data_IF_899736345668
#
_entry.id   IF_899736345668
#
_cell.length_a   1.000
_cell.length_b   1.000
_cell.length_c   1.000
_cell.angle_alpha   90.00
_cell.angle_beta   90.00
_cell.angle_gamma   90.00
#
_symmetry.space_group_name_H-M   'P 1'
#
loop_
_entity.id
_entity.type
_entity.pdbx_description
1 polymer ?
#
# COMPACT_ATOMS: atom_id res chain seq x y z
N UNK A 1 1.46 -18.28 -33.35
CA UNK A 1 2.06 -17.54 -32.56
C UNK A 1 1.64 -16.23 -31.71
N UNK A 2 1.07 -16.22 -31.07
CA UNK A 2 0.65 -14.84 -30.56
C UNK A 2 1.90 -13.69 -30.41
N UNK A 3 2.26 -12.82 -31.43
CA UNK A 3 3.19 -11.68 -31.53
C UNK A 3 3.34 -11.06 -30.44
N UNK A 4 3.99 -11.34 -29.22
CA UNK A 4 4.44 -10.54 -27.76
C UNK A 4 5.66 -9.84 -28.20
N UNK A 5 5.20 -8.51 -27.87
CA UNK A 5 6.71 -7.68 -27.92
C UNK A 5 6.74 -7.21 -26.68
N UNK A 6 8.01 -7.13 -25.76
CA UNK A 6 8.06 -6.47 -24.94
C UNK A 6 9.29 -5.41 -25.29
N UNK A 7 8.37 -3.75 -24.51
CA UNK A 7 8.76 -2.65 -24.89
C UNK A 7 8.91 -1.90 -23.79
N UNK A 8 9.92 -0.73 -23.68
CA UNK A 8 9.79 0.50 -23.08
C UNK A 8 8.30 1.18 -22.91
N UNK A 9 7.77 1.23 -21.80
CA UNK A 9 6.31 2.32 -21.91
C UNK A 9 6.36 3.26 -22.76
N UNK A 10 5.80 3.90 -23.69
CA UNK A 10 5.52 5.13 -24.52
C UNK A 10 4.08 5.89 -24.12
N UNK A 11 4.41 7.14 -23.71
CA UNK A 11 3.32 8.14 -23.37
C UNK A 11 1.92 7.90 -24.17
N UNK A 12 2.09 6.85 -25.53
CA UNK A 12 0.73 6.69 -26.08
C UNK A 12 -0.12 5.60 -25.23
N UNK A 13 0.53 4.77 -24.18
CA UNK A 13 0.32 3.76 -23.61
C UNK A 13 -0.42 4.10 -22.45
N UNK A 14 -0.77 5.19 -21.99
CA UNK A 14 -1.00 5.80 -20.61
C UNK A 14 -2.24 5.64 -20.38
N UNK A 15 -3.57 5.52 -21.62
CA UNK A 15 -4.98 5.13 -21.22
C UNK A 15 -4.90 3.53 -20.90
N UNK A 16 -4.49 3.00 -22.01
CA UNK A 16 -4.84 1.90 -21.57
C UNK A 16 -3.69 0.87 -20.55
N UNK A 17 -2.65 1.56 -20.08
CA UNK A 17 -1.97 1.56 -19.08
C UNK A 17 -2.41 1.60 -17.38
N UNK A 18 -3.49 2.72 -17.39
CA UNK A 18 -4.32 3.22 -16.63
C UNK A 18 -5.91 2.32 -16.17
N UNK A 19 -6.21 1.82 -17.02
CA UNK A 19 -7.10 1.09 -17.50
C UNK A 19 -6.84 -0.61 -16.79
N UNK A 20 -5.22 -0.92 -16.80
CA UNK A 20 -5.19 -2.38 -16.00
C UNK A 20 -4.77 -1.84 -14.81
N UNK A 21 -4.16 -0.53 -14.65
CA UNK A 21 -3.95 -0.20 -12.70
C UNK A 21 -5.53 -0.07 -12.01
N UNK A 22 -6.17 0.40 -13.00
CA UNK A 22 -7.59 0.67 -12.14
C UNK A 22 -8.46 -0.17 -12.22
N UNK A 23 -8.52 -1.55 -12.92
CA UNK A 23 -8.90 -2.92 -13.08
C UNK A 23 -8.42 -3.86 -11.62
N UNK A 24 -6.71 -3.76 -11.42
CA UNK A 24 -6.04 -4.24 -10.37
C UNK A 24 -6.35 -3.41 -9.14
N UNK A 25 -6.69 -2.26 -8.79
CA UNK A 25 -6.66 -1.43 -7.77
C UNK A 25 -8.14 -1.62 -7.42
N UNK A 26 -9.13 -1.69 -8.63
CA UNK A 26 -10.86 -2.13 -7.72
C UNK A 26 -11.44 -3.03 -7.49
N UNK A 27 -10.45 -4.29 -8.14
CA UNK A 27 -10.47 -5.69 -7.35
C UNK A 27 -10.25 -5.65 -5.89
N UNK A 28 -9.05 -4.82 -5.21
CA UNK A 28 -8.69 -4.67 -3.94
C UNK A 28 -9.89 -3.90 -3.16
N UNK A 29 -9.93 -2.45 -3.65
CA UNK A 29 -10.77 -1.66 -2.98
C UNK A 29 -11.67 -1.23 -3.98
N UNK A 30 -13.46 -1.99 -3.90
CA UNK A 30 -14.14 -1.69 -4.67
C UNK A 30 -14.63 -0.24 -4.84
N UNK A 31 -15.31 0.46 -5.96
CA UNK A 31 -15.20 1.46 -6.71
C UNK A 31 -13.89 2.37 -6.49
N UNK A 32 -12.55 1.93 -6.56
CA UNK A 32 -11.51 2.70 -6.58
C UNK A 32 -11.01 2.87 -8.04
N UNK A 33 -10.96 4.30 -8.05
CA UNK A 33 -9.93 4.68 -9.82
C UNK A 33 -9.25 5.82 -9.42
N UNK A 34 -7.75 5.46 -10.29
CA UNK A 34 -6.78 6.83 -9.87
C UNK A 34 -7.18 7.01 -11.28
N UNK A 35 -6.68 8.51 -11.34
CA UNK A 35 -6.31 9.06 -12.54
C UNK A 35 -5.58 8.76 -13.67
N UNK A 36 -5.58 9.14 -14.91
CA UNK A 36 -4.41 8.88 -15.69
C UNK A 36 -3.23 9.56 -15.08
N UNK A 37 -3.02 10.87 -14.80
CA UNK A 37 -2.07 11.48 -14.35
C UNK A 37 -1.23 11.38 -12.54
N UNK A 38 -2.00 10.81 -11.84
CA UNK A 38 -1.80 9.73 -10.98
C UNK A 38 -0.99 8.63 -11.20
N UNK A 39 -1.63 7.80 -11.90
CA UNK A 39 -0.65 6.61 -12.78
C UNK A 39 0.61 7.08 -13.21
N UNK A 40 0.63 8.37 -14.59
CA UNK A 40 1.85 8.40 -15.11
C UNK A 40 2.76 9.40 -13.51
N UNK A 41 2.40 10.16 -12.95
CA UNK A 41 3.03 10.33 -12.00
C UNK A 41 3.97 9.27 -11.17
N UNK A 42 3.16 7.95 -10.89
CA UNK A 42 4.21 6.73 -9.80
C UNK A 42 5.09 6.76 -11.17
N UNK A 43 4.96 6.71 -12.08
CA UNK A 43 6.53 5.95 -12.83
C UNK A 43 7.29 7.20 -12.78
N UNK A 44 7.29 8.01 -12.37
CA UNK A 44 8.42 9.27 -12.19
C UNK A 44 8.93 8.98 -10.43
N UNK A 45 9.59 9.80 -10.13
CA UNK A 45 10.29 10.42 -9.15
C UNK A 45 8.78 10.76 -8.11
N UNK A 46 8.97 9.83 -6.76
CA UNK A 46 7.50 10.44 -5.59
C UNK A 46 8.46 11.90 -4.55
N UNK A 47 8.00 13.04 -5.08
CA UNK A 47 8.94 13.61 -4.23
C UNK A 47 8.09 13.75 -2.89
N UNK A 48 6.83 13.24 -2.68
CA UNK A 48 6.90 12.71 -0.71
C UNK A 48 7.36 11.99 -0.34
N UNK A 49 8.23 10.73 -1.44
CA UNK A 49 8.34 9.60 -0.41
C UNK A 49 9.69 9.60 -0.51
N UNK A 50 10.13 10.67 0.74
CA UNK A 50 11.63 10.86 0.92
C UNK A 50 12.34 9.50 2.03
N UNK A 51 11.57 8.08 1.80
CA UNK A 51 12.61 6.94 2.71
C UNK A 51 13.27 6.10 1.43
N UNK A 52 11.83 6.16 0.50
CA UNK A 52 12.35 4.89 -0.51
C UNK A 52 12.94 5.57 -1.87
N UNK A 53 12.05 7.04 -2.54
CA UNK A 53 12.51 7.25 -3.32
C UNK A 53 13.93 8.32 -3.23
N UNK A 54 14.48 8.18 -2.24
CA UNK A 54 15.99 8.74 -2.59
C UNK A 54 16.81 7.84 -2.75
N UNK A 55 16.30 6.62 -2.60
CA UNK A 55 17.25 5.39 -1.82
C UNK A 55 17.21 4.45 -4.20
N UNK A 56 16.44 5.47 -4.68
CA UNK A 56 16.52 5.13 -6.29
C UNK A 56 16.79 5.57 -7.12
N UNK A 57 17.87 4.97 -8.11
CA UNK A 57 19.28 5.32 -8.78
C UNK A 57 18.60 5.27 -9.93
N UNK A 58 17.67 4.52 -10.78
CA UNK A 58 17.07 4.59 -12.07
C UNK A 58 15.63 3.60 -11.92
N UNK A 59 14.63 4.11 -13.27
CA UNK A 59 13.28 3.76 -13.03
C UNK A 59 12.97 3.16 -14.59
N UNK A 60 12.58 2.79 -14.86
CA UNK A 60 12.10 1.66 -16.25
C UNK A 60 10.59 0.68 -15.83
N UNK A 61 9.82 1.52 -17.21
CA UNK A 61 8.14 0.82 -16.97
C UNK A 61 8.59 0.20 -18.20
N UNK A 62 8.28 -1.22 -18.43
CA UNK A 62 7.88 -1.85 -19.77
C UNK A 62 6.67 -2.74 -20.03
N UNK A 63 5.79 -2.67 -20.99
CA UNK A 63 4.83 -2.91 -21.32
C UNK A 63 5.14 -4.34 -22.15
N UNK A 64 4.39 -5.22 -22.01
CA UNK A 64 4.26 -6.41 -22.81
C UNK A 64 2.76 -6.23 -24.37
N UNK A 65 3.44 -5.69 -25.22
CA UNK A 65 2.22 -5.70 -26.66
C UNK A 65 1.71 -6.87 -26.83
N UNK A 66 0.43 -7.14 -26.94
CA UNK A 66 0.35 -8.51 -27.92
C UNK A 66 -1.29 -7.65 -28.33
N UNK A 67 -0.80 -7.99 -30.02
CA UNK A 67 -1.93 -7.54 -31.05
C UNK A 67 -2.32 -6.09 -30.59
N UNK A 68 -1.44 -5.63 -30.83
CA UNK A 68 -1.34 -3.94 -30.81
C UNK A 68 -1.89 -3.36 -29.38
N UNK A 69 -2.07 -4.02 -27.92
CA UNK A 69 -2.68 -4.03 -27.22
C UNK A 69 -1.18 -4.25 -25.92
N UNK A 70 -1.52 -3.14 -24.77
CA UNK A 70 -0.65 -3.49 -23.29
C UNK A 70 -1.65 -4.85 -22.75
N UNK A 71 -0.98 -6.19 -23.34
CA UNK A 71 -1.47 -7.07 -22.33
C UNK A 71 -0.72 -7.30 -20.78
N UNK A 72 0.14 -6.38 -20.13
CA UNK A 72 0.95 -6.74 -19.18
C UNK A 72 1.60 -5.39 -19.22
N UNK A 73 1.80 -4.90 -17.80
CA UNK A 73 3.32 -4.37 -17.75
C UNK A 73 3.54 -4.00 -16.56
N UNK A 74 5.00 -3.94 -16.03
CA UNK A 74 5.28 -3.70 -15.14
C UNK A 74 6.36 -2.21 -14.83
N UNK A 75 6.61 -1.95 -13.52
CA UNK A 75 7.38 -0.71 -13.13
C UNK A 75 9.00 -1.19 -12.01
N UNK A 76 9.67 -1.04 -12.35
CA UNK A 76 11.15 -1.26 -12.26
C UNK A 76 11.53 -0.49 -11.46
N UNK A 77 12.72 -0.81 -10.55
CA UNK A 77 13.38 0.08 -9.60
C UNK A 77 14.67 -0.46 -9.50
N UNK A 78 15.75 0.16 -9.95
CA UNK A 78 16.84 0.23 -9.13
C UNK A 78 17.65 1.45 -7.95
N UNK A 79 18.01 0.59 -6.73
CA UNK A 79 18.18 1.50 -5.91
C UNK A 79 19.80 1.71 -5.87
N UNK A 80 20.48 2.32 -5.32
CA UNK A 80 21.95 2.87 -5.12
C UNK A 80 22.75 2.09 -4.59
N UNK A 81 24.04 1.22 -4.67
CA UNK A 81 24.85 0.74 -4.19
C UNK A 81 25.54 0.78 -3.20
N UNK A 82 25.23 1.94 -2.63
CA UNK A 82 25.84 2.74 -1.61
C UNK A 82 24.89 3.25 -0.31
N UNK A 83 25.66 3.74 0.65
CA UNK A 83 24.76 3.95 2.05
C UNK A 83 23.75 5.19 1.49
N UNK A 84 23.80 5.92 0.30
CA UNK A 84 21.52 6.41 -0.38
C UNK A 84 21.07 5.50 -0.02
N UNK A 85 21.01 4.21 -0.18
CA UNK A 85 20.04 3.28 -0.37
C UNK A 85 20.24 2.47 1.14
N UNK A 86 18.74 2.47 2.20
CA UNK A 86 18.83 1.20 3.23
C UNK A 86 19.53 0.16 2.86
N UNK A 87 20.00 -0.64 4.23
CA UNK A 87 21.06 -1.79 3.87
C UNK A 87 20.25 -2.66 3.25
N UNK A 88 19.34 -2.92 3.53
CA UNK A 88 18.35 -4.22 2.97
C UNK A 88 17.95 -3.78 1.38
N UNK A 89 18.21 -2.71 0.48
CA UNK A 89 17.93 -2.51 -0.67
C UNK A 89 19.67 -2.00 -1.22
N UNK A 90 20.55 -1.71 -0.70
CA UNK A 90 22.04 -1.54 -1.36
C UNK A 90 22.32 -2.48 -2.28
N UNK A 91 22.27 -1.55 -3.26
CA UNK A 91 22.20 -3.03 -4.83
C UNK A 91 21.14 -3.90 -5.25
N UNK A 92 20.44 -3.55 -5.09
CA UNK A 92 19.29 -4.07 -5.16
C UNK A 92 18.01 -3.47 -6.50
N UNK A 93 17.41 -4.91 -7.36
CA UNK A 93 16.16 -4.27 -8.37
C UNK A 93 15.36 -4.65 -7.73
N UNK A 94 14.32 -3.84 -7.44
CA UNK A 94 12.96 -4.33 -7.65
C UNK A 94 12.11 -4.07 -8.54
N UNK A 95 10.99 -5.28 -8.80
CA UNK A 95 9.70 -4.85 -9.55
C UNK A 95 8.57 -4.51 -8.87
N UNK A 96 8.59 -2.98 -8.76
CA UNK A 96 7.90 -2.78 -7.87
C UNK A 96 5.72 -2.95 -7.64
N UNK A 97 5.76 -3.24 -9.05
CA UNK A 97 4.65 -4.20 -9.07
C UNK A 97 4.70 -4.39 -10.69
N UNK A 98 3.80 -5.37 -10.93
CA UNK A 98 3.66 -6.19 -12.53
C UNK A 98 2.10 -6.65 -12.46
N UNK A 99 1.45 -6.23 -13.45
CA UNK A 99 0.09 -5.93 -13.63
C UNK A 99 -0.16 -6.90 -14.81
N UNK A 100 -1.31 -7.90 -14.95
CA UNK A 100 -1.63 -8.15 -16.28
C UNK A 100 -2.78 -9.01 -15.94
N UNK A 101 -4.07 -9.45 -17.00
CA UNK A 101 -5.10 -9.87 -16.22
C UNK A 101 -5.42 -11.41 -17.44
N UNK A 102 -5.22 -12.35 -17.03
CA UNK A 102 -5.21 -13.60 -17.79
C UNK A 102 -6.25 -14.14 -17.78
N UNK A 103 -7.39 -13.65 -17.49
CA UNK A 103 -9.07 -14.24 -18.04
C UNK A 103 -9.51 -12.87 -17.67
N UNK A 104 -10.88 -12.60 -18.95
CA UNK A 104 -11.53 -11.33 -18.59
C UNK A 104 -12.44 -11.44 -17.70
N UNK A 105 -12.73 -10.80 -16.55
CA UNK A 105 -13.53 -10.55 -15.58
C UNK A 105 -14.81 -10.94 -15.49
N UNK A 106 -14.94 -10.64 -16.97
CA UNK A 106 -16.76 -11.22 -17.40
C UNK A 106 -17.30 -12.32 -18.21
N UNK A 107 -16.12 -12.75 -18.29
CA UNK A 107 -15.46 -14.45 -19.31
C UNK A 107 -15.88 -14.10 -20.67
N UNK A 108 -15.83 -12.91 -21.45
CA UNK A 108 -15.25 -12.43 -22.23
C UNK A 108 -14.71 -13.31 -23.52
N UNK A 109 -15.25 -14.01 -24.43
CA UNK A 109 -14.29 -15.23 -25.18
C UNK A 109 -13.58 -14.11 -26.02
N UNK A 110 -13.77 -12.62 -26.58
CA UNK A 110 -12.90 -11.70 -27.15
C UNK A 110 -11.49 -11.43 -26.64
N UNK A 111 -11.56 -12.00 -25.28
CA UNK A 111 -10.37 -11.20 -24.41
C UNK A 111 -8.98 -12.28 -24.45
N UNK A 112 -8.13 -12.33 -25.05
CA UNK A 112 -6.80 -12.87 -25.27
C UNK A 112 -6.32 -13.40 -24.02
N UNK A 113 -5.77 -15.13 -23.53
CA UNK A 113 -5.13 -15.20 -22.89
C UNK A 113 -3.83 -14.62 -22.66
N UNK A 114 -3.34 -14.01 -22.00
CA UNK A 114 -2.49 -12.94 -21.82
C UNK A 114 -1.26 -13.30 -20.96
N UNK A 115 -1.29 -14.58 -20.94
CA UNK A 115 -0.23 -15.44 -19.55
C UNK A 115 0.80 -15.58 -20.21
N UNK A 116 0.92 -16.06 -21.17
CA UNK A 116 2.56 -15.78 -22.05
C UNK A 116 2.99 -14.57 -22.62
N UNK A 117 2.17 -13.16 -22.28
CA UNK A 117 2.64 -11.80 -22.25
C UNK A 117 3.43 -11.58 -21.01
N UNK A 118 2.41 -11.84 -20.07
CA UNK A 118 3.30 -11.88 -18.66
C UNK A 118 4.45 -12.43 -18.41
N UNK A 119 4.14 -13.65 -19.10
CA UNK A 119 5.94 -14.36 -18.90
C UNK A 119 6.94 -14.09 -19.40
N UNK A 120 6.91 -13.19 -20.65
CA UNK A 120 7.74 -12.65 -21.57
C UNK A 120 7.91 -11.18 -20.51
N UNK A 121 7.26 -10.78 -20.37
CA UNK A 121 7.63 -9.13 -19.49
C UNK A 121 8.41 -9.85 -18.19
N UNK A 122 7.90 -10.87 -17.55
CA UNK A 122 8.53 -11.25 -16.41
C UNK A 122 9.82 -11.52 -16.39
N UNK A 123 10.30 -12.23 -17.56
CA UNK A 123 11.53 -12.41 -18.20
C UNK A 123 12.26 -11.31 -18.31
N UNK A 124 12.13 -10.47 -19.30
CA UNK A 124 12.88 -9.34 -19.02
C UNK A 124 12.87 -8.19 -18.35
N UNK A 125 11.94 -8.34 -17.34
CA UNK A 125 12.64 -7.68 -15.80
C UNK A 125 13.33 -8.34 -15.44
N UNK A 126 13.67 -9.81 -15.24
CA UNK A 126 15.02 -9.99 -14.65
C UNK A 126 16.04 -10.16 -15.72
N UNK A 127 15.99 -10.36 -16.83
CA UNK A 127 16.91 -9.36 -17.84
C UNK A 127 17.89 -8.30 -17.58
N UNK A 128 16.54 -7.05 -17.31
CA UNK A 128 17.16 -5.98 -16.81
C UNK A 128 18.03 -6.18 -15.58
N UNK A 129 17.23 -6.54 -14.69
CA UNK A 129 18.41 -6.89 -13.36
C UNK A 129 19.69 -7.34 -13.42
N UNK A 130 19.83 -8.38 -14.38
CA UNK A 130 21.58 -9.13 -14.73
C UNK A 130 22.03 -7.96 -15.62
N UNK A 131 21.35 -6.99 -16.28
CA UNK A 131 21.84 -5.81 -16.82
C UNK A 131 22.02 -4.85 -16.45
N UNK A 132 21.95 -4.00 -15.02
CA UNK A 132 21.95 -3.87 -13.90
C UNK A 132 22.96 -4.11 -13.04
N UNK A 133 23.18 -5.55 -13.08
CA UNK A 133 24.29 -6.25 -12.42
C UNK A 133 23.93 -6.25 -10.63
N UNK A 134 22.68 -6.17 -10.19
CA UNK A 134 21.93 -5.84 -8.62
C UNK A 134 22.21 -7.71 -8.05
N UNK A 135 22.57 -7.47 -7.11
CA UNK A 135 22.68 -8.60 -6.28
C UNK A 135 21.79 -9.31 -5.31
N UNK A 136 20.80 -8.26 -5.87
CA UNK A 136 18.87 -8.25 -4.83
C UNK A 136 18.13 -8.21 -5.79
N UNK A 137 17.59 -9.30 -5.82
CA UNK A 137 16.12 -9.18 -6.80
C UNK A 137 15.02 -9.41 -5.79
N UNK A 138 13.82 -8.27 -5.96
CA UNK A 138 12.41 -8.18 -4.90
C UNK A 138 11.58 -7.79 -6.36
N UNK A 139 10.49 -8.55 -5.74
CA UNK A 139 9.33 -8.13 -6.32
C UNK A 139 8.37 -7.97 -5.60
N UNK A 140 7.32 -6.62 -5.89
CA UNK A 140 5.95 -6.60 -5.09
C UNK A 140 4.53 -6.41 -5.85
N UNK A 141 3.67 -5.65 -5.55
CA UNK A 141 2.17 -5.11 -5.88
C UNK A 141 2.34 -3.95 -5.64
N UNK A 142 2.64 -3.00 -5.41
CA UNK A 142 2.36 -1.83 -4.60
C UNK A 142 2.33 -0.77 -5.82
N UNK A 143 0.28 -0.22 -5.58
CA UNK A 143 0.15 0.43 -6.57
C UNK A 143 0.16 2.13 -6.25
N UNK A 144 0.19 3.17 -6.82
CA UNK A 144 -0.71 4.20 -6.58
C UNK A 144 -1.84 4.90 -6.16
N UNK A 145 -2.14 3.40 -5.23
CA UNK A 145 -3.81 3.42 -4.41
C UNK A 145 -3.61 3.05 -3.23
N UNK A 146 -4.20 3.60 -2.33
CA UNK A 146 -4.16 3.36 -0.91
C UNK A 146 -4.68 1.81 -0.27
N UNK A 147 -3.73 1.38 0.41
CA UNK A 147 -4.27 0.24 0.42
C UNK A 147 -3.55 -1.03 -0.28
N UNK A 148 -3.15 -0.88 -1.37
CA UNK A 148 -2.27 -1.64 -1.84
C UNK A 148 -0.94 -1.59 -1.90
N UNK A 149 0.06 -2.37 -0.91
CA UNK A 149 1.29 -1.87 -0.60
C UNK A 149 2.09 -2.91 -0.95
N UNK A 150 1.13 -4.16 -1.87
CA UNK A 150 2.22 -5.40 -1.34
C UNK A 150 1.25 -6.65 -2.66
N UNK A 151 1.36 -7.52 -2.91
CA UNK A 151 0.59 -8.32 -3.82
C UNK A 151 -0.85 -8.79 -2.66
N UNK A 152 -2.18 -8.37 -3.36
CA UNK A 152 -3.02 -8.82 -2.41
C UNK A 152 -3.33 -10.50 -3.13
N UNK A 153 -4.21 -10.58 -1.91
CA UNK A 153 -5.04 -12.10 -2.15
C UNK A 153 -5.73 -12.21 -3.71
N UNK A 154 -6.44 -10.72 -3.99
CA UNK A 154 -7.38 -10.85 -5.31
C UNK A 154 -6.32 -11.10 -6.25
N UNK A 155 -5.27 -11.11 -6.17
CA UNK A 155 -4.23 -11.15 -7.22
C UNK A 155 -3.37 -12.39 -7.33
N UNK A 156 -3.97 -13.93 -7.49
CA UNK A 156 -3.33 -14.82 -7.22
C UNK A 156 -2.61 -15.04 -8.10
N UNK A 157 -2.87 -14.60 -9.41
CA UNK A 157 -2.19 -14.72 -10.75
C UNK A 157 -1.01 -13.98 -10.80
N UNK A 158 -0.62 -12.60 -10.27
CA UNK A 158 0.63 -12.51 -9.87
C UNK A 158 1.37 -13.08 -8.88
N UNK A 159 1.08 -13.70 -8.11
CA UNK A 159 1.82 -14.50 -6.79
C UNK A 159 2.38 -16.17 -7.45
N UNK A 160 1.68 -16.43 -8.69
CA UNK A 160 2.15 -17.37 -9.18
C UNK A 160 3.11 -17.24 -10.25
N UNK A 161 2.68 -15.91 -11.12
CA UNK A 161 3.91 -15.71 -11.85
C UNK A 161 5.03 -15.75 -11.28
N UNK A 162 5.14 -14.88 -10.14
CA UNK A 162 6.30 -14.54 -9.22
C UNK A 162 6.73 -15.73 -8.74
N UNK A 163 6.37 -16.94 -8.50
CA UNK A 163 6.72 -18.14 -8.06
C UNK A 163 7.13 -18.79 -9.04
N UNK A 164 6.07 -19.15 -10.39
CA UNK A 164 7.45 -19.31 -11.87
C UNK A 164 8.52 -18.68 -11.90
N UNK A 165 8.56 -17.37 -11.61
CA UNK A 165 9.79 -16.93 -12.25
C UNK A 165 10.71 -16.86 -10.98
N UNK A 166 11.03 -17.59 -9.62
CA UNK A 166 11.64 -17.99 -9.23
C UNK A 166 12.06 -16.71 -7.83
N UNK A 167 10.78 -16.38 -7.64
CA UNK A 167 10.71 -15.03 -6.74
C UNK A 167 10.17 -16.34 -5.61
N UNK A 168 10.62 -16.63 -4.18
CA UNK A 168 10.16 -16.77 -3.06
C UNK A 168 9.76 -16.07 -2.16
N UNK A 169 7.98 -15.88 -1.55
CA UNK A 169 7.66 -15.21 -0.65
C UNK A 169 8.17 -16.03 0.98
N UNK A 170 8.65 -14.25 1.39
CA UNK A 170 9.11 -14.82 2.62
C UNK A 170 8.46 -14.67 3.76
N UNK A 171 7.15 -15.01 3.57
CA UNK A 171 6.19 -15.28 4.29
C UNK A 171 5.47 -14.58 5.20
N UNK A 172 6.18 -12.85 4.76
CA UNK A 172 5.36 -11.93 5.83
C UNK A 172 4.09 -11.21 4.94
N UNK A 173 2.95 -11.48 5.63
CA UNK A 173 2.00 -11.26 5.34
C UNK A 173 0.95 -10.31 6.24
N UNK A 174 0.23 -9.36 5.85
CA UNK A 174 0.09 -8.00 6.27
C UNK A 174 -1.37 -7.57 5.83
N UNK A 175 -2.37 -7.71 6.93
CA UNK A 175 -3.80 -7.38 6.56
C UNK A 175 -4.31 -6.63 6.54
N UNK A 176 -4.79 -5.72 5.88
CA UNK A 176 -5.39 -4.04 5.50
C UNK A 176 -6.74 -4.04 6.19
N UNK A 177 -6.48 -3.02 7.10
CA UNK A 177 -8.07 -2.82 7.38
C UNK A 177 -8.78 -1.55 6.61
N UNK A 178 -9.79 -1.31 6.80
CA UNK A 178 -10.60 -0.09 6.19
C UNK A 178 -12.06 -0.07 6.95
N UNK A 179 -11.99 1.18 7.59
CA UNK A 179 -12.98 1.95 8.09
C UNK A 179 -13.48 3.51 7.81
N UNK A 180 -14.89 3.82 7.12
CA UNK A 180 -15.39 4.70 7.26
C UNK A 180 -15.22 5.81 8.43
N UNK A 181 -14.81 6.82 8.38
CA UNK A 181 -14.31 7.93 9.55
C UNK A 181 -15.40 7.99 10.28
N UNK A 182 -16.87 8.14 9.35
CA UNK A 182 -18.46 8.17 10.00
C UNK A 182 -18.69 7.07 10.95
N UNK A 183 -18.09 5.97 10.63
CA UNK A 183 -19.05 4.24 11.54
C UNK A 183 -17.74 4.41 12.84
N UNK A 184 -16.35 5.30 12.58
CA UNK A 184 -15.75 5.50 14.04
C UNK A 184 -15.87 6.00 15.30
N UNK A 185 -16.01 5.58 16.80
CA UNK A 185 -16.32 5.60 17.71
C UNK A 185 -16.33 7.38 17.84
N UNK A 186 -17.51 7.72 18.33
CA UNK A 186 -17.39 9.13 18.66
C UNK A 186 -17.75 10.65 17.00
N UNK A 187 -18.41 9.32 15.92
CA UNK A 187 -18.59 10.21 14.71
C UNK A 187 -19.82 11.21 14.52
N UNK A 188 -20.37 11.75 15.97
CA UNK A 188 -21.33 12.76 15.87
C UNK A 188 -20.97 14.19 17.29
N UNK A 189 -20.10 13.54 18.06
CA UNK A 189 -19.22 14.81 19.31
C UNK A 189 -18.11 13.70 19.55
N UNK A 190 -17.10 15.05 20.19
CA UNK A 190 -16.18 14.74 20.92
C UNK A 190 -16.49 13.75 21.31
N UNK A 191 -15.89 12.48 21.66
CA UNK A 191 -16.07 11.21 22.79
C UNK A 191 -15.93 11.81 24.04
N UNK A 192 -16.76 11.43 24.66
CA UNK A 192 -16.53 11.39 26.50
C UNK A 192 -15.11 10.92 27.11
N UNK A 193 -14.55 11.30 27.62
CA UNK A 193 -12.78 10.67 27.97
C UNK A 193 -13.47 10.05 29.20
N UNK A 194 -12.68 8.40 28.45
CA UNK A 194 -12.90 7.33 29.56
C UNK A 194 -12.39 7.51 31.06
N UNK A 195 -11.53 8.27 30.98
CA UNK A 195 -11.08 8.32 32.11
C UNK A 195 -11.43 10.33 33.10
N UNK A 196 -11.56 10.16 34.37
CA UNK A 196 -11.68 11.61 35.01
C UNK A 196 -10.18 12.52 34.78
N UNK A 197 -10.38 13.45 34.15
CA UNK A 197 -9.37 14.31 33.87
C UNK A 197 -8.32 14.26 32.86
N UNK A 198 -8.89 13.18 31.56
CA UNK A 198 -8.39 12.67 30.46
C UNK A 198 -8.26 14.19 29.76
N UNK A 199 -7.30 14.33 29.31
CA UNK A 199 -7.29 14.94 27.86
C UNK A 199 -6.79 14.90 26.82
N UNK A 200 -6.86 15.28 26.13
CA UNK A 200 -6.02 15.38 24.47
C UNK A 200 -5.25 16.16 23.98
N UNK A 201 -3.71 16.25 23.31
CA UNK A 201 -3.10 17.00 23.33
C UNK A 201 -2.59 17.20 22.02
N UNK A 202 -2.37 17.59 20.70
CA UNK A 202 -2.37 17.88 19.74
C UNK A 202 -0.68 18.47 19.47
N UNK A 203 -0.10 17.32 18.18
CA UNK A 203 1.29 18.06 17.79
C UNK A 203 1.57 17.36 16.69
N UNK A 204 2.83 17.38 16.08
CA UNK A 204 3.14 17.05 14.83
C UNK A 204 4.29 15.80 15.35
N UNK A 205 3.47 14.35 14.85
CA UNK A 205 4.38 12.96 15.12
C UNK A 205 5.19 12.59 13.90
N UNK A 206 5.53 11.65 14.01
CA UNK A 206 6.39 10.94 12.94
C UNK A 206 5.87 11.20 11.88
N UNK A 207 4.72 10.81 11.86
CA UNK A 207 3.41 9.69 11.00
C UNK A 207 2.62 10.81 11.07
N UNK A 208 2.65 12.26 10.88
CA UNK A 208 1.34 12.54 10.48
C UNK A 208 1.47 13.83 11.79
N UNK A 209 -0.07 13.95 11.90
CA UNK A 209 -0.34 14.16 12.83
C UNK A 209 -0.59 13.46 14.25
N UNK A 210 -0.35 13.71 15.43
CA UNK A 210 -0.25 12.95 16.79
C UNK A 210 -1.50 13.72 17.56
N UNK A 211 -2.31 13.06 17.88
CA UNK A 211 -3.02 13.04 18.76
C UNK A 211 -2.45 12.18 20.16
N UNK A 212 -2.37 13.02 21.48
CA UNK A 212 -1.86 12.55 22.87
C UNK A 212 -2.77 12.59 23.87
N UNK A 213 -2.99 11.55 24.74
CA UNK A 213 -3.90 10.93 25.90
C UNK A 213 -3.23 11.52 27.16
N UNK A 214 -3.70 12.63 27.47
CA UNK A 214 -2.54 13.48 28.71
C UNK A 214 -3.57 12.98 30.31
N UNK A 215 -2.74 12.57 30.82
CA UNK A 215 -3.83 12.37 32.12
C UNK A 215 -3.01 13.26 33.35
N UNK A 216 -3.01 14.32 33.87
CA UNK A 216 -2.66 14.79 34.49
C UNK A 216 -1.02 15.71 33.73
N UNK A 217 -0.03 15.69 34.31
CA UNK A 217 1.22 15.46 33.67
C UNK A 217 1.89 14.12 32.29
N UNK A 218 1.17 13.36 32.75
CA UNK A 218 1.56 11.97 32.04
C UNK A 218 1.13 11.63 30.89
N UNK A 219 1.48 11.29 29.52
CA UNK A 219 0.99 10.85 28.17
C UNK A 219 0.96 9.86 28.35
N UNK A 220 -0.31 9.04 28.77
CA UNK A 220 -1.15 7.74 28.66
C UNK A 220 -0.87 7.01 26.78
N UNK A 221 -1.00 7.70 26.10
CA UNK A 221 -0.97 7.15 24.74
C UNK A 221 -0.92 8.21 23.98
N UNK A 222 -1.01 7.93 22.34
CA UNK A 222 -1.32 8.41 21.13
C UNK A 222 -2.36 7.60 20.00
N UNK A 223 -2.37 8.47 19.45
CA UNK A 223 -2.72 8.21 17.77
C UNK A 223 -2.18 9.10 16.93
N UNK A 224 -1.24 8.13 15.94
CA UNK A 224 -0.47 9.13 14.54
C UNK A 224 -1.27 9.05 13.44
N UNK A 225 -1.89 9.60 13.15
CA UNK A 225 -2.86 9.64 11.55
C UNK A 225 -1.78 10.27 10.69
N UNK A 226 -1.58 9.92 9.30
CA UNK A 226 -0.80 10.70 7.96
C UNK A 226 -1.98 10.71 6.90
N UNK A 227 -2.13 11.51 6.61
CA UNK A 227 -3.08 11.87 5.22
C UNK A 227 -2.33 11.41 3.97
N UNK A 228 -3.07 10.47 3.30
CA UNK A 228 -2.23 10.06 1.83
C UNK A 228 -2.32 10.56 0.43
N UNK A 229 -3.30 12.05 0.38
CA UNK A 229 -3.46 12.84 -0.71
C UNK A 229 -2.19 13.66 -0.35
N UNK A 230 -0.88 13.90 0.73
CA UNK A 230 0.00 15.25 0.46
C UNK A 230 0.98 14.91 -0.95
N UNK A 231 0.77 14.28 -1.24
CA UNK A 231 1.89 14.04 -2.28
C UNK A 231 1.23 13.97 -3.68
N UNK A 232 -0.17 14.24 -3.59
CA UNK A 232 -1.03 14.16 -4.86
C UNK A 232 -1.72 15.43 -5.07
N UNK A 233 -1.59 16.54 -5.24
CA UNK A 233 -2.37 17.76 -5.55
C UNK A 233 -4.19 17.54 -6.30
N UNK A 234 -4.52 16.09 -6.21
CA UNK A 234 -5.37 15.68 -6.90
C UNK A 234 -6.51 15.50 -6.15
N UNK A 235 -7.88 15.87 -5.66
CA UNK A 235 -9.15 16.14 -5.10
C UNK A 235 -9.83 14.93 -5.27
N UNK A 236 -9.25 13.76 -5.96
CA UNK A 236 -9.95 12.61 -5.84
C UNK A 236 -9.24 11.07 -5.07
N UNK A 237 -8.28 11.68 -4.63
CA UNK A 237 -8.24 10.67 -3.16
C UNK A 237 -8.32 11.54 -2.22
N UNK A 238 -8.69 12.78 -2.00
CA UNK A 238 -9.18 13.46 -1.17
C UNK A 238 -10.00 12.93 0.14
N UNK A 239 -9.66 12.64 1.14
CA UNK A 239 -10.36 11.58 1.81
C UNK A 239 -9.68 10.33 2.75
N UNK A 240 -8.46 10.00 2.24
CA UNK A 240 -8.23 8.63 2.57
C UNK A 240 -6.87 9.05 3.74
N UNK A 241 -6.77 8.64 5.10
CA UNK A 241 -5.71 8.79 5.92
C UNK A 241 -5.57 7.52 5.92
N UNK A 242 -4.49 6.91 6.76
CA UNK A 242 -3.75 5.59 7.93
C UNK A 242 -3.71 6.12 9.73
N UNK A 243 -3.48 4.88 9.79
CA UNK A 243 -3.53 4.78 11.61
C UNK A 243 -1.44 4.61 11.13
N UNK A 244 -1.09 5.81 11.48
CA UNK A 244 0.81 5.44 11.30
C UNK A 244 1.13 4.61 12.50
N UNK A 245 0.46 5.03 13.86
CA UNK A 245 0.81 4.42 14.90
C UNK A 245 -0.52 4.44 15.81
N UNK A 246 -0.76 3.82 16.54
CA UNK A 246 -1.70 3.83 17.93
C UNK A 246 -0.94 2.73 19.25
N UNK A 247 -1.14 3.91 20.19
CA UNK A 247 0.08 3.34 21.32
C UNK A 247 -0.99 3.47 22.81
N UNK A 248 -0.97 2.59 23.50
CA UNK A 248 -1.59 3.01 24.98
C UNK A 248 -1.00 2.44 25.83
N UNK A 249 -0.34 2.63 26.78
CA UNK A 249 0.58 2.51 27.90
C UNK A 249 -0.17 1.05 28.72
N UNK A 250 0.67 0.21 29.08
CA UNK A 250 -0.10 -1.07 29.48
C UNK A 250 -0.96 -1.10 30.74
N UNK A 251 -0.70 0.05 31.79
CA UNK A 251 -1.44 0.34 32.72
C UNK A 251 -2.83 0.76 32.38
N UNK A 252 -2.88 1.32 31.65
CA UNK A 252 -4.10 2.02 30.81
C UNK A 252 -4.95 0.95 29.56
N UNK A 253 -4.09 0.15 29.15
CA UNK A 253 -4.89 -0.58 28.15
C UNK A 253 -5.92 -1.04 28.70
N UNK A 254 -7.37 -1.44 27.90
CA UNK A 254 -8.85 -1.89 27.72
C UNK A 254 -9.58 -1.30 28.81
N UNK A 255 -9.02 0.06 29.31
CA UNK A 255 -10.00 1.22 29.51
C UNK A 255 -10.55 2.37 28.86
N UNK A 256 -11.02 2.18 27.79
CA UNK A 256 -11.18 2.41 26.27
C UNK A 256 -10.47 4.13 26.15
N UNK A 257 -9.30 3.94 26.51
CA UNK A 257 -8.48 4.81 26.13
C UNK A 257 -7.86 5.02 24.51
N UNK A 258 -7.55 3.86 24.50
CA UNK A 258 -7.59 3.60 22.42
C UNK A 258 -8.63 3.87 21.68
N UNK A 259 -10.17 3.79 21.90
CA UNK A 259 -11.37 3.74 21.42
C UNK A 259 -11.68 5.59 21.17
N UNK A 260 -11.00 5.59 22.55
CA UNK A 260 -11.46 7.41 23.38
C UNK A 260 -10.34 7.64 21.78
N UNK A 261 -9.26 7.51 21.68
CA UNK A 261 -7.93 8.45 20.85
C UNK A 261 -8.22 8.27 19.45
N UNK A 262 -9.19 7.00 19.34
CA UNK A 262 -9.24 7.00 17.66
C UNK A 262 -11.11 7.58 17.59
N UNK A 263 -12.01 8.09 18.59
CA UNK A 263 -12.65 8.81 18.11
C UNK A 263 -12.14 9.82 18.34
N UNK A 264 -11.45 10.88 19.09
CA UNK A 264 -10.72 12.28 18.76
C UNK A 264 -9.77 12.07 17.22
N UNK A 265 -9.70 11.27 16.41
CA UNK A 265 -8.71 11.33 15.53
C UNK A 265 -9.33 11.14 14.66
N UNK A 266 -10.90 10.11 14.46
CA UNK A 266 -11.45 10.23 13.69
C UNK A 266 -12.30 11.71 13.68
N UNK A 267 -12.76 12.58 14.88
CA UNK A 267 -13.25 13.79 14.94
C UNK A 267 -12.33 15.02 14.05
N UNK A 268 -11.47 14.86 14.01
CA UNK A 268 -9.80 15.94 13.61
C UNK A 268 -9.98 15.28 12.11
N UNK A 269 -9.99 13.92 11.64
CA UNK A 269 -10.11 13.88 9.97
C UNK A 269 -11.21 13.82 9.65
N UNK A 270 -12.40 13.85 9.83
CA UNK A 270 -13.72 14.67 9.29
C UNK A 270 -13.74 15.92 8.85
N UNK A 271 -13.12 17.10 10.14
CA UNK A 271 -13.20 18.05 9.80
C UNK A 271 -11.77 18.48 8.81
N UNK A 272 -10.84 17.52 8.20
CA UNK A 272 -9.82 17.63 7.42
C UNK A 272 -10.38 16.98 5.74
N UNK A 273 -11.59 16.57 5.86
CA UNK A 273 -11.94 15.83 4.98
C UNK A 273 -11.57 14.64 4.74
N UNK A 274 -11.57 14.01 5.47
CA UNK A 274 -10.84 12.37 5.40
C UNK A 274 -12.45 11.67 5.35
N UNK A 275 -13.12 10.64 4.69
CA UNK A 275 -14.08 9.73 4.79
C UNK A 275 -13.34 8.48 5.21
N UNK A 276 -11.99 8.01 5.22
CA UNK A 276 -11.51 6.74 5.25
C UNK A 276 -10.45 6.94 5.78
N UNK A 277 -10.12 5.42 6.85
CA UNK A 277 -9.11 5.48 7.65
C UNK A 277 -8.62 4.10 7.14
N UNK A 278 -7.55 3.64 6.69
CA UNK A 278 -6.65 2.55 6.94
C UNK A 278 -6.44 2.10 8.06
N UNK A 279 -5.66 0.83 8.58
CA UNK A 279 -5.42 0.38 9.66
C UNK A 279 -4.39 -0.85 9.46
N UNK A 280 -3.28 -1.34 9.53
CA UNK A 280 -2.74 -2.07 9.27
C UNK A 280 -2.11 -3.23 10.40
N UNK A 281 -1.98 -4.42 10.12
CA UNK A 281 -1.59 -5.69 11.02
C UNK A 281 -1.01 -6.89 10.21
N UNK A 282 0.38 -7.29 10.54
CA UNK A 282 0.91 -8.06 10.74
C UNK A 282 0.27 -9.06 11.18
N UNK A 283 0.19 -10.52 10.01
CA UNK A 283 -0.34 -11.75 10.91
C UNK A 283 0.73 -12.30 11.50
N UNK A 284 2.01 -12.10 11.43
CA UNK A 284 2.78 -12.88 11.86
C UNK A 284 3.48 -12.01 13.24
N UNK A 285 4.20 -12.30 14.16
CA UNK A 285 4.44 -11.70 15.55
C UNK A 285 3.54 -11.02 16.44
N UNK A 286 4.36 -9.71 17.20
CA UNK A 286 3.35 -8.83 17.51
C UNK A 286 3.95 -7.15 16.97
N UNK A 287 2.83 -6.59 17.38
CA UNK A 287 3.34 -5.51 16.54
C UNK A 287 4.10 -4.84 17.65
N UNK A 288 4.91 -3.11 17.38
CA UNK A 288 5.44 -2.63 17.99
C UNK A 288 5.03 -2.39 19.15
N UNK A 289 4.10 -2.47 19.71
CA UNK A 289 3.16 -1.88 21.20
C UNK A 289 2.93 -3.10 21.87
N UNK A 290 3.65 -4.70 21.32
CA UNK A 290 3.50 -6.13 21.77
C UNK A 290 2.09 -6.60 21.72
N UNK A 291 1.09 -6.08 21.13
CA UNK A 291 -0.16 -6.70 21.36
C UNK A 291 0.01 -7.49 19.69
N UNK A 292 -0.85 -8.70 19.95
CA UNK A 292 -1.10 -9.89 19.23
C UNK A 292 -2.07 -9.60 18.28
N UNK A 293 -1.65 -10.67 17.09
CA UNK A 293 -2.37 -9.82 15.74
C UNK A 293 -4.03 -10.32 16.59
N UNK A 294 -4.56 -11.28 17.19
CA UNK A 294 -6.01 -11.54 17.49
C UNK A 294 -6.28 -10.47 18.23
N UNK A 295 -5.87 -9.73 19.04
CA UNK A 295 -6.09 -8.72 20.29
C UNK A 295 -6.39 -7.54 19.38
N UNK A 296 -5.47 -7.29 18.24
CA UNK A 296 -5.44 -5.62 17.18
C UNK A 296 -6.59 -6.21 16.63
N UNK A 297 -6.69 -7.35 16.12
CA UNK A 297 -7.56 -7.35 15.07
C UNK A 297 -9.04 -7.22 15.79
N UNK A 298 -9.48 -7.95 16.70
CA UNK A 298 -10.24 -7.54 17.85
C UNK A 298 -10.80 -6.11 18.46
N UNK A 299 -9.72 -5.52 18.25
CA UNK A 299 -10.18 -3.87 18.95
C UNK A 299 -10.12 -3.13 17.53
N UNK A 300 -10.07 -3.81 16.56
CA UNK A 300 -10.05 -3.41 15.21
C UNK A 300 -11.66 -3.04 14.71
N UNK A 301 -12.34 -4.74 14.75
CA UNK A 301 -13.14 -5.14 14.55
C UNK A 301 -14.45 -3.98 15.49
N UNK A 302 -14.33 -3.95 16.97
CA UNK A 302 -14.58 -3.30 17.74
C UNK A 302 -15.00 -1.97 17.76
N UNK A 303 -14.10 -1.35 16.99
CA UNK A 303 -14.58 0.09 16.41
C UNK A 303 -14.40 0.66 15.42
N UNK A 304 -14.86 -0.14 14.42
CA UNK A 304 -15.59 -0.32 12.87
C UNK A 304 -14.93 -0.70 12.05
N UNK A 305 -13.83 -0.97 12.02
CA UNK A 305 -12.77 -1.85 10.64
C UNK A 305 -13.13 -2.74 10.12
N UNK A 306 -13.27 -2.92 8.86
CA UNK A 306 -13.37 -4.42 8.47
C UNK A 306 -12.11 -4.77 7.15
N UNK A 307 -11.43 -6.05 7.46
CA UNK A 307 -10.72 -6.18 6.67
C UNK A 307 -10.87 -6.19 5.25
N UNK A 308 -9.89 -5.49 4.49
CA UNK A 308 -9.78 -4.82 3.14
C UNK A 308 -9.33 -5.97 2.17
N UNK A 309 -7.74 -6.11 2.64
CA UNK A 309 -7.69 -7.66 2.22
C UNK A 309 -6.31 -7.88 2.46
N UNK A 310 -5.86 -9.01 2.41
CA UNK A 310 -4.17 -9.71 2.73
C UNK A 310 -3.34 -9.58 1.32
N UNK A 311 -2.47 -8.81 2.03
CA UNK A 311 -0.68 -8.56 1.19
C UNK A 311 0.13 -9.42 1.44
N UNK A 312 0.81 -10.19 0.38
CA UNK A 312 1.85 -10.81 0.65
C UNK A 312 3.32 -9.91 0.37
N UNK A 313 3.76 -9.32 1.62
CA UNK A 313 5.16 -8.73 1.11
C UNK A 313 6.56 -9.76 0.63
N UNK A 314 7.56 -9.07 0.26
CA UNK A 314 8.67 -9.63 0.87
C UNK A 314 8.80 -10.80 -0.66
N UNK A 315 8.93 -10.70 -1.29
CA UNK A 315 9.03 -11.73 -2.19
C UNK A 315 10.67 -11.51 -3.12
N UNK A 316 11.26 -12.56 -2.68
CA UNK A 316 12.87 -12.35 -3.06
C UNK A 316 13.30 -13.17 -4.54
N UNK A 317 14.25 -13.01 -4.80
CA UNK A 317 15.12 -13.83 -5.85
C UNK A 317 16.25 -13.96 -5.86
N UNK A 318 16.83 -14.89 -5.28
CA UNK A 318 18.42 -15.88 -5.13
C UNK A 318 19.01 -15.20 -7.07
#
# INVERSE_FOLDING_TARGET
MSDVQVRPFRRGDRDQLSRLVNAHAEAVVPGMSVSVNTVLGSLERQPGEFIVDPWVSERVTLVAEQRSRVAAAAHLLRYYPDDRAGPAYRDAGEIRWLLYWPLSPAGNPFWPDVTGAAEALTAACIEIFGRWGVTHQYAGGELPVPGVYGVPEQWPHIAALYRRAGFAHTGHTEVVYLAPVEDLPGSGRNPDPPLDGLAVSRSVGINGCRLSAVLGEEVIGYIETEMLDQAERLSRHGGWADVGNLHVTSGYRRRGVGSWLLGQAAAWLRLAGVSRLLDYAWLEGTDPGGLSYDDHRAFLAAVGFRELTRTARGWTRQ
#
